data_IF_363787029124
#
_entry.id   IF_363787029124
#
_cell.length_a   1.000
_cell.length_b   1.000
_cell.length_c   1.000
_cell.angle_alpha   90.00
_cell.angle_beta   90.00
_cell.angle_gamma   90.00
#
_symmetry.space_group_name_H-M   'P 1'
#
loop_
_entity.id
_entity.type
_entity.pdbx_description
1 polymer ?
#
# COMPACT_ATOMS: atom_id res chain seq x y z
N UNK A 1 36.68 5.58 -6.16
CA UNK A 1 35.69 6.15 -5.74
C UNK A 1 34.39 6.67 -5.97
N UNK A 2 33.66 5.50 -4.90
CA UNK A 2 32.13 5.43 -5.48
C UNK A 2 31.48 6.73 -5.31
N UNK A 3 30.80 7.41 -6.08
CA UNK A 3 30.02 8.95 -6.25
C UNK A 3 29.18 8.84 -4.70
N UNK A 4 29.09 8.91 -3.66
CA UNK A 4 28.20 8.75 -2.84
C UNK A 4 26.46 9.87 -3.17
N UNK A 5 26.05 9.27 -3.92
CA UNK A 5 24.42 9.82 -4.97
C UNK A 5 23.99 10.38 -3.64
N UNK A 6 23.79 11.55 -3.43
CA UNK A 6 22.67 12.16 -2.42
C UNK A 6 21.55 11.47 -2.26
N UNK A 7 20.68 10.44 -1.94
CA UNK A 7 19.61 9.99 -2.24
C UNK A 7 18.62 11.15 -1.43
N UNK A 8 17.32 11.51 -2.26
CA UNK A 8 16.66 12.50 -1.58
C UNK A 8 15.47 11.97 -0.71
N UNK A 9 15.47 12.58 0.18
CA UNK A 9 15.13 12.77 1.55
C UNK A 9 13.63 11.76 1.47
N UNK A 10 13.08 11.91 0.33
CA UNK A 10 11.60 11.83 -0.14
C UNK A 10 11.45 9.95 -0.45
N UNK A 11 12.81 9.74 -0.80
CA UNK A 11 12.82 8.34 -1.56
C UNK A 11 13.02 7.44 -0.60
N UNK A 12 13.51 7.61 1.02
CA UNK A 12 13.65 7.12 1.81
C UNK A 12 13.21 7.39 3.35
N UNK A 13 13.02 8.09 3.62
CA UNK A 13 12.49 8.54 4.97
C UNK A 13 11.44 8.86 5.20
N UNK A 14 10.81 7.97 5.36
CA UNK A 14 9.16 7.57 6.21
C UNK A 14 9.35 7.96 7.38
N UNK A 15 9.55 8.48 7.81
CA UNK A 15 9.57 9.01 9.30
C UNK A 15 8.14 9.77 9.61
N UNK A 16 7.42 10.58 8.73
CA UNK A 16 6.70 11.46 8.55
C UNK A 16 5.10 9.96 9.20
N UNK A 17 5.65 8.79 8.10
CA UNK A 17 4.17 7.92 8.46
C UNK A 17 4.32 7.40 9.96
N UNK A 18 5.46 7.58 10.83
CA UNK A 18 5.56 6.97 11.60
C UNK A 18 4.40 7.35 12.78
N UNK A 19 3.28 8.09 12.46
CA UNK A 19 1.72 8.38 13.31
C UNK A 19 0.83 8.38 12.20
N UNK A 20 1.23 8.20 11.00
CA UNK A 20 -0.02 8.29 9.82
C UNK A 20 -0.71 7.08 9.90
N UNK A 21 -2.47 7.10 10.16
CA UNK A 21 -3.33 6.71 9.94
C UNK A 21 -2.72 5.02 8.97
N UNK A 22 -3.18 3.72 9.26
CA UNK A 22 -2.87 2.05 9.33
C UNK A 22 -3.26 2.59 7.78
N UNK A 23 -4.05 2.63 6.79
CA UNK A 23 -4.87 2.56 5.61
C UNK A 23 -3.91 3.31 4.70
N UNK A 24 -3.34 4.35 5.03
CA UNK A 24 -2.18 5.65 4.71
C UNK A 24 -0.42 4.73 4.48
N UNK A 25 -0.51 3.88 5.72
CA UNK A 25 1.30 3.34 6.27
C UNK A 25 0.76 1.96 4.76
N UNK A 26 -0.21 1.55 5.03
CA UNK A 26 -0.53 0.52 3.89
C UNK A 26 0.09 0.50 2.38
N UNK A 27 -1.36 1.88 2.00
CA UNK A 27 -1.15 2.37 0.86
C UNK A 27 0.47 2.65 0.03
N UNK A 28 1.08 3.35 1.33
CA UNK A 28 2.78 4.24 1.13
C UNK A 28 3.39 2.93 1.21
N UNK A 29 3.03 1.56 1.68
CA UNK A 29 4.28 0.40 1.22
C UNK A 29 3.92 -0.38 -0.02
N UNK A 30 2.19 -0.34 -0.23
CA UNK A 30 2.38 -0.85 -1.90
C UNK A 30 2.73 -0.24 -2.84
N UNK A 31 2.73 1.13 -3.04
CA UNK A 31 3.15 1.71 -3.53
C UNK A 31 4.77 2.58 -3.91
N UNK A 32 5.10 2.26 -3.01
CA UNK A 32 7.12 1.99 -2.66
C UNK A 32 7.41 0.68 -3.39
N UNK A 33 6.34 -0.68 -3.20
CA UNK A 33 6.74 -1.96 -3.54
C UNK A 33 6.75 -2.10 -5.05
N UNK A 34 5.87 -1.56 -5.20
CA UNK A 34 5.43 -1.16 -6.97
C UNK A 34 6.23 -0.23 -7.93
N UNK A 35 7.05 0.55 -7.35
CA UNK A 35 8.49 1.31 -7.44
C UNK A 35 9.37 0.36 -7.64
N UNK A 36 10.00 -0.41 -6.41
CA UNK A 36 10.59 -0.91 -6.13
C UNK A 36 10.75 -2.21 -7.45
N UNK A 37 9.30 -2.38 -7.87
CA UNK A 37 9.48 -3.34 -9.44
C UNK A 37 9.33 -2.55 -10.68
N UNK A 38 9.59 -1.32 -10.64
CA UNK A 38 9.64 -0.61 -11.73
C UNK A 38 8.24 0.45 -12.22
N UNK A 39 7.04 0.45 -11.42
CA UNK A 39 6.11 1.39 -11.37
C UNK A 39 6.30 2.71 -12.34
N UNK A 40 7.56 2.98 -12.89
CA UNK A 40 8.08 4.48 -13.12
C UNK A 40 7.73 5.50 -12.09
N UNK A 41 6.86 5.08 -10.86
CA UNK A 41 6.26 6.37 -10.56
C UNK A 41 7.11 7.32 -9.41
N UNK A 42 7.09 8.24 -9.09
CA UNK A 42 7.05 9.03 -8.39
C UNK A 42 7.27 8.45 -6.72
N UNK A 43 8.16 8.97 -5.76
CA UNK A 43 8.11 8.66 -4.37
C UNK A 43 6.70 8.98 -3.90
N UNK A 44 5.93 7.79 -2.78
CA UNK A 44 4.41 7.88 -2.65
C UNK A 44 4.43 9.71 -1.47
N UNK A 45 5.69 10.15 -0.66
CA UNK A 45 6.19 11.29 0.21
C UNK A 45 5.78 12.37 -1.15
N UNK A 46 6.20 12.46 -2.45
CA UNK A 46 6.13 13.46 -3.03
C UNK A 46 4.67 14.15 -3.74
N UNK A 47 3.80 12.48 -3.73
CA UNK A 47 2.64 12.83 -4.25
C UNK A 47 1.49 13.37 -3.63
N UNK A 48 0.46 14.26 -4.37
CA UNK A 48 -0.41 14.88 -4.24
C UNK A 48 -1.71 13.71 -3.06
N UNK A 49 -1.35 12.96 -3.09
CA UNK A 49 -2.22 11.60 -2.31
C UNK A 49 -2.06 12.05 -0.72
N UNK A 50 -0.27 11.94 -0.37
CA UNK A 50 0.43 11.86 0.78
C UNK A 50 0.00 13.07 1.28
N UNK A 51 0.17 14.36 0.83
CA UNK A 51 0.09 15.70 1.15
C UNK A 51 -1.25 15.60 1.55
N UNK A 52 -2.13 15.49 0.76
CA UNK A 52 -3.70 15.75 1.36
C UNK A 52 -3.88 14.38 2.42
N UNK A 53 -3.38 13.37 2.54
CA UNK A 53 -3.41 12.46 3.52
C UNK A 53 -2.90 12.65 5.25
N UNK A 54 -2.00 13.40 4.96
CA UNK A 54 -0.58 13.96 5.96
C UNK A 54 -1.75 15.49 6.68
N UNK A 55 -2.37 15.83 5.59
CA UNK A 55 -2.85 17.20 6.38
C UNK A 55 -4.49 16.93 6.42
N UNK A 56 -5.16 16.11 6.36
CA UNK A 56 -6.45 15.78 6.76
C UNK A 56 -6.58 13.98 6.76
N UNK A 57 -6.29 14.20 8.41
CA UNK A 57 -6.69 12.61 8.55
C UNK A 57 -8.11 12.21 8.26
N UNK A 58 -8.95 12.72 8.09
CA UNK A 58 -10.32 11.83 7.61
C UNK A 58 -10.28 11.75 6.26
N UNK A 59 -9.30 12.49 5.22
CA UNK A 59 -8.91 12.13 3.69
C UNK A 59 -8.80 10.60 3.13
N UNK A 60 -7.88 9.51 4.58
CA UNK A 60 -8.32 8.26 4.15
C UNK A 60 -9.47 7.55 5.11
N UNK A 61 -10.66 8.29 5.29
CA UNK A 61 -11.41 7.17 5.95
C UNK A 61 -12.26 7.38 4.13
N UNK A 62 -12.09 5.85 3.67
CA UNK A 62 -12.89 5.09 2.61
C UNK A 62 -14.45 4.98 3.30
N UNK A 63 -15.21 5.81 2.61
CA UNK A 63 -16.80 5.17 2.82
C UNK A 63 -16.84 4.26 2.18
N UNK A 64 -17.28 3.27 3.30
CA UNK A 64 -17.54 1.90 3.21
C UNK A 64 -18.96 2.05 2.48
N UNK A 65 -18.92 2.40 1.34
CA UNK A 65 -19.81 2.25 0.14
C UNK A 65 -19.99 1.17 -0.43
N UNK A 66 -20.75 0.24 0.29
CA UNK A 66 -20.65 -1.40 -0.26
C UNK A 66 -21.87 -1.85 -0.82
N UNK A 67 -22.64 -0.73 -0.67
CA UNK A 67 -24.02 -0.68 -2.01
C UNK A 67 -23.56 -0.28 -3.33
N UNK A 68 -23.79 -1.63 -4.06
CA UNK A 68 -23.89 -0.88 -5.53
C UNK A 68 -25.35 -1.59 -6.50
N UNK A 69 -25.90 -0.49 -6.71
CA UNK A 69 -27.34 -0.84 -7.23
C UNK A 69 -27.17 -1.57 -8.66
N UNK A 70 -27.39 -2.64 -9.07
CA UNK A 70 -27.61 -3.24 -10.51
C UNK A 70 -28.14 -1.95 -11.53
N UNK A 71 -26.84 -1.79 -12.33
CA UNK A 71 -27.21 -1.04 -13.64
C UNK A 71 -26.73 0.26 -13.04
N UNK A 72 -26.16 0.71 -12.27
CA UNK A 72 -25.25 1.86 -12.24
C UNK A 72 -24.37 2.06 -11.53
N UNK A 73 -23.04 1.46 -12.21
CA UNK A 73 -21.61 1.32 -12.20
C UNK A 73 -21.28 2.84 -11.62
N UNK A 74 -21.07 3.68 -10.83
CA UNK A 74 -19.89 4.45 -10.41
C UNK A 74 -19.66 4.54 -9.01
N UNK A 75 -19.19 3.73 -8.18
CA UNK A 75 -18.73 3.56 -7.51
C UNK A 75 -16.91 3.20 -7.82
N UNK A 76 -16.07 3.73 -8.13
CA UNK A 76 -14.90 3.33 -8.73
C UNK A 76 -13.90 2.87 -6.96
N UNK A 77 -14.58 1.89 -6.99
CA UNK A 77 -13.45 1.31 -5.69
C UNK A 77 -11.73 1.45 -6.58
N UNK A 78 -11.15 1.82 -5.64
CA UNK A 78 -9.79 2.13 -6.16
C UNK A 78 -9.13 0.84 -6.25
N UNK A 79 -7.98 0.53 -7.26
CA UNK A 79 -7.61 -0.49 -7.48
C UNK A 79 -6.90 -1.52 -6.32
N UNK A 80 -6.61 -0.43 -5.48
CA UNK A 80 -6.00 -1.08 -4.59
C UNK A 80 -7.14 -1.55 -3.01
N UNK A 81 -8.51 -1.24 -3.19
CA UNK A 81 -9.32 -1.46 -2.42
C UNK A 81 -9.86 -3.44 -3.18
N UNK A 82 -10.40 -3.76 -2.42
CA UNK A 82 -11.33 -4.85 -2.52
C UNK A 82 -12.91 -4.29 -2.57
N UNK A 83 -13.44 -4.44 -3.66
CA UNK A 83 -14.54 -3.88 -3.54
C UNK A 83 -16.00 -5.08 -2.93
N UNK A 84 -15.98 -5.16 -2.12
CA UNK A 84 -16.87 -5.57 -1.48
C UNK A 84 -18.41 -5.12 -1.68
N UNK A 85 -19.11 -5.39 -2.75
CA UNK A 85 -20.02 -4.76 -3.42
C UNK A 85 -21.59 -6.02 -3.31
N UNK A 86 -22.85 -5.37 -2.70
CA UNK A 86 -23.62 -6.39 -2.61
C UNK A 86 -24.70 -5.83 -3.93
N UNK A 87 -25.03 -6.76 -4.90
CA UNK A 87 -26.01 -6.53 -5.85
C UNK A 87 -27.10 -6.12 -5.69
N UNK A 88 -28.28 -5.50 -5.65
CA UNK A 88 -29.07 -5.76 -5.39
C UNK A 88 -30.05 -5.27 -6.21
N UNK A 89 -31.13 -6.02 -6.68
CA UNK A 89 -32.23 -6.80 -7.45
C UNK A 89 -33.74 -5.71 -7.26
N UNK A 90 -33.59 -4.09 -7.17
CA UNK A 90 -35.26 -3.74 -7.22
C UNK A 90 -36.32 -4.35 -7.33
N UNK A 91 -36.10 -5.40 -8.51
CA UNK A 91 -37.69 -6.11 -8.79
C UNK A 91 -38.35 -7.34 -7.69
N UNK A 92 -37.11 -7.81 -6.90
CA UNK A 92 -37.83 -8.28 -5.80
C UNK A 92 -38.54 -8.27 -4.98
N UNK A 93 -38.96 -8.85 -3.88
CA UNK A 93 -39.83 -8.55 -2.48
C UNK A 93 -39.27 -7.97 -1.73
N UNK A 94 -39.34 -7.58 -0.53
CA UNK A 94 -38.63 -7.02 0.13
C UNK A 94 -37.93 -8.03 1.11
N UNK A 95 -38.59 -9.17 1.33
CA UNK A 95 -38.83 -10.29 2.32
C UNK A 95 -37.24 -11.10 1.33
N UNK A 96 -37.73 -11.76 0.11
CA UNK A 96 -36.38 -11.42 -0.78
C UNK A 96 -34.78 -11.35 -0.64
N UNK A 97 -35.18 -9.59 -0.88
CA UNK A 97 -34.36 -8.70 -0.41
C UNK A 97 -33.36 -9.19 0.76
N UNK A 98 -33.94 -9.28 1.91
CA UNK A 98 -33.67 -9.51 3.42
C UNK A 98 -33.00 -10.73 3.02
N UNK A 99 -33.63 -11.73 2.87
CA UNK A 99 -32.38 -13.11 2.48
C UNK A 99 -31.34 -13.35 2.34
N UNK A 100 -31.70 -12.23 0.62
CA UNK A 100 -30.27 -12.29 -0.14
C UNK A 100 -29.23 -11.67 0.27
N UNK A 101 -29.66 -10.23 1.33
CA UNK A 101 -28.90 -9.52 1.78
C UNK A 101 -28.02 -10.74 3.14
N UNK A 102 -28.92 -11.10 4.03
CA UNK A 102 -28.62 -11.81 4.96
C UNK A 102 -26.97 -13.59 4.58
N UNK A 103 -27.69 -14.00 3.27
CA UNK A 103 -26.92 -15.11 2.76
C UNK A 103 -25.59 -14.06 2.23
N UNK A 104 -25.62 -13.42 1.66
CA UNK A 104 -24.31 -12.70 1.21
C UNK A 104 -23.66 -12.13 2.99
N UNK A 105 -24.51 -11.53 3.69
CA UNK A 105 -23.34 -11.35 4.44
C UNK A 105 -22.87 -12.58 5.34
N UNK A 106 -23.59 -13.70 5.56
CA UNK A 106 -23.24 -15.14 6.46
C UNK A 106 -22.00 -15.79 5.58
N UNK A 107 -22.04 -15.24 4.31
CA UNK A 107 -21.04 -15.54 2.90
C UNK A 107 -19.79 -14.46 3.16
N UNK A 108 -20.01 -13.30 3.24
CA UNK A 108 -18.39 -12.63 3.65
C UNK A 108 -18.13 -12.55 5.25
N UNK A 109 -19.46 -13.19 6.38
CA UNK A 109 -18.60 -13.65 7.56
C UNK A 109 -17.81 -14.79 7.41
N UNK A 110 -18.42 -16.09 7.01
CA UNK A 110 -17.24 -17.42 6.64
C UNK A 110 -16.42 -17.33 6.00
N UNK A 111 -16.38 -16.55 5.01
CA UNK A 111 -14.86 -16.31 3.64
C UNK A 111 -14.12 -15.23 5.01
N UNK A 112 -14.57 -14.69 5.57
CA UNK A 112 -13.71 -13.62 6.53
C UNK A 112 -13.67 -12.96 6.15
N UNK A 113 -14.59 -12.11 5.00
CA UNK A 113 -14.12 -10.97 4.56
C UNK A 113 -15.07 -9.70 5.24
N UNK A 114 -15.87 -10.00 5.97
CA UNK A 114 -16.22 -9.15 6.68
C UNK A 114 -15.39 -8.58 7.80
N UNK A 115 -14.51 -9.72 8.11
CA UNK A 115 -13.68 -9.31 9.32
C UNK A 115 -12.72 -9.19 8.84
N UNK A 116 -12.34 -9.28 7.72
CA UNK A 116 -10.88 -9.05 7.16
C UNK A 116 -10.82 -6.71 7.20
N UNK A 117 -10.77 -6.94 8.61
CA UNK A 117 -9.19 -5.84 8.82
C UNK A 117 -7.74 -6.62 7.86
N UNK A 118 -7.91 -5.72 6.53
CA UNK A 118 -7.09 -6.42 5.48
C UNK A 118 -5.80 -7.01 5.91
N UNK A 119 -5.50 -8.42 5.81
CA UNK A 119 -4.54 -9.06 6.41
C UNK A 119 -3.55 -8.89 5.92
N UNK A 120 -3.32 -7.42 6.11
CA UNK A 120 -1.63 -6.86 5.60
C UNK A 120 -1.15 -6.92 7.19
N UNK A 121 -0.26 -7.11 7.08
CA UNK A 121 0.85 -7.43 9.01
C UNK A 121 0.56 -6.25 9.69
N UNK A 122 0.65 -6.14 11.07
CA UNK A 122 0.44 -5.39 11.98
C UNK A 122 1.26 -4.41 11.72
N UNK A 123 0.76 -2.91 11.82
CA UNK A 123 0.81 -1.48 11.12
C UNK A 123 3.02 -1.65 11.81
N UNK A 124 3.12 -1.82 13.05
CA UNK A 124 4.77 -2.31 12.78
C UNK A 124 5.26 -3.06 11.61
N UNK A 125 4.84 -4.09 11.41
CA UNK A 125 5.64 -5.28 9.66
C UNK A 125 5.28 -3.70 8.69
N UNK A 126 4.38 -3.13 8.32
CA UNK A 126 4.19 -2.46 6.67
C UNK A 126 5.42 -1.26 7.29
N UNK A 127 5.03 -0.71 8.24
CA UNK A 127 6.13 0.46 8.79
C UNK A 127 7.55 -0.10 9.15
N UNK A 128 7.55 -1.44 9.10
CA UNK A 128 9.10 -1.70 9.19
C UNK A 128 9.85 -2.22 7.70
N UNK A 129 8.69 -2.71 7.04
CA UNK A 129 8.99 -2.92 5.31
C UNK A 129 9.47 -1.83 4.89
N UNK A 130 8.88 -0.73 4.85
CA UNK A 130 9.06 0.81 4.61
C UNK A 130 10.65 1.15 4.89
N UNK A 131 10.56 0.82 6.11
CA UNK A 131 12.03 0.94 7.08
C UNK A 131 13.30 0.26 6.32
N UNK A 132 12.85 -1.11 6.17
CA UNK A 132 13.57 -2.06 5.38
C UNK A 132 13.77 -1.83 3.77
N UNK A 133 13.02 -0.96 3.31
CA UNK A 133 13.49 -0.29 2.08
C UNK A 133 14.18 0.77 2.24
N UNK A 134 14.10 2.12 3.33
CA UNK A 134 14.81 2.78 3.41
C UNK A 134 16.10 2.43 3.39
N UNK A 135 16.70 1.25 3.71
CA UNK A 135 17.38 0.68 3.77
C UNK A 135 18.27 0.20 2.65
N UNK A 136 17.70 -0.75 1.84
CA UNK A 136 18.23 -1.27 0.58
C UNK A 136 18.26 0.25 -0.51
N UNK A 137 17.67 1.01 -0.42
CA UNK A 137 17.97 2.45 -0.87
C UNK A 137 19.14 3.11 -0.83
N UNK A 138 19.09 3.42 0.54
CA UNK A 138 20.59 4.15 1.23
C UNK A 138 22.15 3.08 0.48
N UNK A 139 21.61 2.24 0.83
CA UNK A 139 22.81 0.94 0.36
C UNK A 139 23.05 1.25 -1.38
N UNK A 140 21.77 1.19 -1.99
CA UNK A 140 22.23 1.62 -3.17
C UNK A 140 22.86 2.87 -3.83
N UNK A 141 22.56 3.61 -3.03
CA UNK A 141 23.18 5.35 -2.91
C UNK A 141 24.53 4.89 -2.84
N UNK A 142 25.03 4.04 -2.33
CA UNK A 142 26.58 3.67 -1.39
C UNK A 142 26.60 3.98 -0.34
N UNK A 143 25.65 4.54 0.37
CA UNK A 143 26.02 4.99 1.77
C UNK A 143 25.55 3.78 2.45
N UNK A 144 26.68 3.46 3.51
CA UNK A 144 26.51 2.54 4.55
C UNK A 144 25.72 3.15 5.51
N UNK A 145 25.66 2.62 6.78
CA UNK A 145 25.05 2.83 8.26
C UNK A 145 25.55 4.31 8.31
N UNK A 146 27.11 4.49 8.57
CA UNK A 146 27.61 5.00 9.49
C UNK A 146 28.11 6.66 8.57
N UNK A 147 28.62 5.90 7.12
CA UNK A 147 27.97 7.40 5.86
C UNK A 147 26.41 7.81 5.81
N UNK A 148 25.34 7.52 5.89
CA UNK A 148 23.96 8.06 6.56
C UNK A 148 23.97 8.69 7.40
N UNK A 149 24.38 8.24 8.73
CA UNK A 149 24.51 9.37 9.80
C UNK A 149 25.24 10.38 9.85
N UNK A 150 26.11 10.56 9.19
CA UNK A 150 27.02 12.00 8.58
C UNK A 150 26.36 12.61 7.35
N UNK A 151 26.35 11.93 6.36
CA UNK A 151 24.89 12.37 5.14
C UNK A 151 23.89 13.38 5.48
N UNK A 152 23.25 12.94 6.89
CA UNK A 152 21.84 13.51 7.23
C UNK A 152 21.70 13.41 8.38
N UNK A 153 22.40 14.76 9.34
CA UNK A 153 22.29 14.59 10.50
C UNK A 153 21.07 15.09 11.23
N UNK A 154 20.31 15.43 10.07
CA UNK A 154 18.83 16.08 10.82
C UNK A 154 17.98 15.07 11.10
N UNK A 155 18.34 13.95 10.10
CA UNK A 155 17.52 12.04 10.29
C UNK A 155 18.00 11.41 11.30
N UNK A 156 18.97 11.76 12.28
CA UNK A 156 19.54 10.91 12.96
C UNK A 156 18.75 10.15 13.80
N UNK A 157 17.65 10.41 14.08
CA UNK A 157 16.83 9.95 15.20
C UNK A 157 15.92 8.59 14.10
N UNK A 158 15.28 8.57 12.88
CA UNK A 158 15.07 7.73 11.85
C UNK A 158 16.35 6.85 11.52
N UNK A 159 17.35 7.08 11.32
CA UNK A 159 18.73 6.59 11.20
C UNK A 159 18.76 5.94 11.71
N UNK A 160 18.74 5.81 13.31
CA UNK A 160 18.88 5.74 14.71
C UNK A 160 17.63 4.09 14.88
N UNK A 161 16.95 4.10 14.28
CA UNK A 161 15.66 2.80 13.90
C UNK A 161 16.16 2.37 13.38
N UNK A 162 16.27 2.59 11.92
CA UNK A 162 17.09 1.64 10.67
C UNK A 162 18.19 0.75 11.58
N UNK A 163 19.09 1.78 12.61
CA UNK A 163 19.83 0.64 13.19
C UNK A 163 19.73 -0.86 13.84
N UNK A 164 18.40 -0.72 14.22
CA UNK A 164 17.79 -1.89 15.07
C UNK A 164 17.57 -3.30 13.85
N UNK A 165 17.62 -2.56 12.47
CA UNK A 165 17.33 -3.87 11.22
C UNK A 165 18.57 -3.99 10.89
N UNK A 166 18.71 -5.34 10.27
CA UNK A 166 19.87 -6.41 9.52
C UNK A 166 19.83 -5.87 8.57
N UNK A 167 20.84 -4.74 7.84
CA UNK A 167 20.94 -4.49 6.17
C UNK A 167 21.12 -5.47 5.36
N UNK A 168 22.15 -6.68 6.02
CA UNK A 168 21.74 -7.97 5.18
C UNK A 168 20.18 -8.21 5.03
N UNK A 169 19.27 -8.32 5.74
CA UNK A 169 18.62 -9.59 5.91
C UNK A 169 17.63 -8.53 5.26
N UNK A 170 17.52 -6.98 5.38
CA UNK A 170 16.54 -6.21 4.77
C UNK A 170 16.43 -6.34 3.47
N UNK A 171 17.37 -6.54 2.67
CA UNK A 171 17.49 -6.55 1.07
C UNK A 171 16.54 -7.74 0.86
N UNK A 172 17.13 -9.15 1.58
CA UNK A 172 16.29 -10.02 1.03
C UNK A 172 14.87 -10.54 0.86
N UNK A 173 14.33 -9.28 2.24
CA UNK A 173 12.97 -9.55 2.62
C UNK A 173 11.80 -8.70 1.48
N UNK A 174 12.92 -7.63 1.35
CA UNK A 174 12.41 -6.91 0.02
C UNK A 174 12.28 -7.26 -1.31
N UNK A 175 13.17 -8.27 -1.38
CA UNK A 175 13.19 -9.09 -2.49
C UNK A 175 11.65 -9.89 -2.57
N UNK A 176 11.37 -10.52 -1.69
CA UNK A 176 10.77 -11.52 -1.10
C UNK A 176 9.29 -10.72 -1.27
N UNK A 177 9.01 -9.79 -0.73
CA UNK A 177 8.05 -9.06 -0.47
C UNK A 177 7.78 -8.23 -2.03
N UNK A 178 8.67 -7.97 -2.63
CA UNK A 178 8.63 -7.56 -3.96
C UNK A 178 8.04 -8.75 -4.78
N UNK A 179 8.69 -9.92 -4.66
CA UNK A 179 8.22 -11.40 -5.65
C UNK A 179 6.80 -11.57 -5.27
N UNK A 180 6.37 -10.93 -4.10
CA UNK A 180 4.91 -11.04 -3.72
C UNK A 180 4.33 -10.77 -4.00
N UNK A 181 4.50 -9.15 -4.30
CA UNK A 181 3.91 -8.32 -5.02
C UNK A 181 3.63 -8.60 -6.67
N UNK A 182 4.24 -8.83 -7.44
CA UNK A 182 4.43 -9.13 -8.90
C UNK A 182 3.21 -10.39 -8.72
N UNK A 183 3.66 -11.28 -8.12
CA UNK A 183 2.21 -12.52 -8.06
C UNK A 183 1.14 -12.18 -8.32
N UNK A 184 1.18 -10.69 -7.46
CA UNK A 184 -0.74 -10.17 -6.97
C UNK A 184 -0.81 -9.58 -8.47
N UNK A 185 -0.07 -8.98 -8.63
CA UNK A 185 0.11 -8.09 -10.06
C UNK A 185 -0.30 -8.66 -11.59
N UNK A 186 0.52 -9.90 -11.33
CA UNK A 186 -0.23 -10.80 -12.37
C UNK A 186 -1.53 -11.45 -12.04
N UNK A 187 -1.73 -11.71 -11.25
CA UNK A 187 -2.93 -12.22 -11.19
C UNK A 187 -4.00 -11.32 -11.30
N UNK A 188 -4.09 -9.77 -10.97
CA UNK A 188 -4.70 -8.48 -11.08
C UNK A 188 -4.81 -8.61 -13.01
N UNK A 189 -3.83 -8.48 -13.82
CA UNK A 189 -3.30 -8.19 -15.24
C UNK A 189 -4.07 -9.76 -15.76
N UNK A 190 -4.71 -11.01 -15.50
CA UNK A 190 -5.53 -11.98 -15.62
C UNK A 190 -6.91 -11.84 -15.66
N UNK A 191 -6.95 -11.46 -14.23
CA UNK A 191 -8.53 -11.21 -13.83
C UNK A 191 -8.91 -9.84 -15.17
N UNK A 192 -8.32 -8.82 -14.96
CA UNK A 192 -8.72 -7.67 -15.77
C UNK A 192 -8.52 -7.45 -17.29
N UNK A 193 -7.83 -9.08 -18.14
CA UNK A 193 -7.42 -8.93 -19.54
C UNK A 193 -6.67 -7.92 -19.66
N UNK A 194 -5.89 -7.61 -19.11
CA UNK A 194 -5.08 -6.73 -19.61
C UNK A 194 -3.57 -6.76 -19.48
N UNK A 195 -2.73 -6.71 -20.22
CA UNK A 195 -1.28 -6.75 -20.41
C UNK A 195 -0.04 -6.25 -19.22
N UNK A 196 -0.71 -5.06 -19.39
CA UNK A 196 0.08 -3.72 -18.28
C UNK A 196 -0.43 -3.51 -17.02
N UNK A 197 -0.30 -4.26 -15.96
CA UNK A 197 -0.82 -3.57 -14.43
C UNK A 197 -0.43 -2.51 -13.97
N UNK A 198 0.37 -1.04 -14.93
CA UNK A 198 0.52 -0.07 -14.40
C UNK A 198 -0.53 1.07 -14.60
N UNK A 199 -0.94 0.32 -16.23
CA UNK A 199 -2.84 1.01 -16.51
C UNK A 199 -3.36 1.01 -15.69
N UNK A 200 -3.67 -0.36 -14.89
CA UNK A 200 -4.95 -0.58 -14.83
C UNK A 200 -4.50 -0.49 -12.88
N UNK A 201 -3.68 -0.04 -12.34
CA UNK A 201 -3.26 0.20 -11.03
C UNK A 201 -3.51 1.39 -10.87
N UNK A 202 -2.47 2.70 -12.03
CA UNK A 202 -2.58 3.68 -11.61
C UNK A 202 -3.50 4.93 -12.91
N UNK A 203 -4.34 4.02 -13.26
CA UNK A 203 -4.55 4.88 -14.61
C UNK A 203 -3.45 5.26 -15.99
N UNK A 204 -3.97 5.16 -17.06
CA UNK A 204 -2.77 5.71 -17.88
C UNK A 204 -2.97 7.40 -17.61
#
# INVERSE_FOLDING_TARGET
MSKNTKVANEDWDFSVLDKAPRSLIHRALLWELDREIGSGKEPFLKTTECRKALADPNSFRGTATGVTELGRGNAKTRPFEEAINFGIDWSQPRDELVRQFGLWLDTQESTGRLQVKPALGKPRDALTMLRKISIVRLKNGGLSQRVAADTYPDKKTYLKSLNKINWTTASREVDKACKKRQNKLKTIERTMGSKDWKKDVYGG
#
